data_IF_598985169515
#
_entry.id   IF_598985169515
#
_cell.length_a   1.000
_cell.length_b   1.000
_cell.length_c   1.000
_cell.angle_alpha   90.00
_cell.angle_beta   90.00
_cell.angle_gamma   90.00
#
_symmetry.space_group_name_H-M   'P 1'
#
loop_
_entity.id
_entity.type
_entity.pdbx_description
1 polymer ?
#
# COMPACT_ATOMS: atom_id res chain seq x y z
N UNK A 1 -22.52 -12.96 12.06
CA UNK A 1 -23.26 -11.79 11.20
C UNK A 1 -22.97 -12.15 10.18
N UNK A 2 -23.66 -13.31 9.35
CA UNK A 2 -23.41 -14.09 8.03
C UNK A 2 -23.87 -12.95 7.06
N UNK A 3 -23.11 -12.38 5.88
CA UNK A 3 -23.93 -11.85 4.47
C UNK A 3 -23.17 -10.18 4.58
N UNK A 4 -22.16 -10.20 4.80
CA UNK A 4 -21.21 -9.23 3.94
C UNK A 4 -20.87 -9.33 2.55
N UNK A 5 -21.78 -9.00 1.61
CA UNK A 5 -21.86 -9.07 -0.34
C UNK A 5 -20.50 -7.68 -0.06
N UNK A 6 -19.38 -8.00 -0.48
CA UNK A 6 -18.20 -7.01 -1.32
C UNK A 6 -18.95 -6.04 -2.25
N UNK A 7 -18.95 -4.79 -2.40
CA UNK A 7 -19.26 -4.14 -3.25
C UNK A 7 -17.85 -3.86 -4.27
N UNK A 8 -17.64 -4.55 -5.20
CA UNK A 8 -16.79 -4.16 -5.95
C UNK A 8 -16.95 -3.58 -6.76
N UNK A 9 -16.04 -1.66 -7.33
CA UNK A 9 -16.72 -0.89 -8.05
C UNK A 9 -15.12 -0.70 -8.60
N UNK A 10 -15.33 -0.91 -9.97
CA UNK A 10 -13.96 -0.14 -10.79
C UNK A 10 -14.46 0.85 -11.69
N UNK A 11 -13.93 1.95 -11.30
CA UNK A 11 -14.72 3.45 -12.21
C UNK A 11 -13.79 3.17 -13.26
N UNK A 12 -14.52 2.66 -14.18
CA UNK A 12 -14.07 2.54 -15.78
C UNK A 12 -13.69 3.91 -16.45
N UNK A 13 -12.33 4.18 -16.71
CA UNK A 13 -11.21 5.17 -16.59
C UNK A 13 -11.67 5.94 -18.12
N UNK A 14 -12.82 6.84 -18.27
CA UNK A 14 -13.01 7.62 -19.40
C UNK A 14 -13.19 9.15 -18.35
N UNK A 15 -13.22 8.57 -17.33
CA UNK A 15 -13.96 10.20 -16.37
C UNK A 15 -12.66 11.00 -15.79
N UNK A 16 -11.50 11.67 -16.47
CA UNK A 16 -10.46 12.20 -16.00
C UNK A 16 -10.63 13.45 -15.37
N UNK A 17 -11.91 14.02 -16.30
CA UNK A 17 -12.60 14.99 -16.00
C UNK A 17 -13.77 15.20 -14.51
N UNK A 18 -14.12 14.21 -14.22
CA UNK A 18 -14.94 14.10 -12.86
C UNK A 18 -14.34 13.51 -11.61
N UNK A 19 -13.13 13.46 -10.91
CA UNK A 19 -12.55 12.93 -10.29
C UNK A 19 -13.33 13.98 -8.77
N UNK A 20 -13.86 14.93 -8.81
CA UNK A 20 -14.68 15.23 -7.66
C UNK A 20 -16.15 14.88 -7.30
N UNK A 21 -16.61 14.15 -8.78
CA UNK A 21 -17.82 13.42 -8.75
C UNK A 21 -17.28 11.87 -7.96
N UNK A 22 -16.04 10.97 -8.56
CA UNK A 22 -16.05 10.09 -7.68
C UNK A 22 -15.78 10.14 -6.46
N UNK A 23 -14.75 10.97 -5.74
CA UNK A 23 -14.62 11.39 -4.37
C UNK A 23 -16.08 11.49 -3.86
N UNK A 24 -16.66 12.51 -4.43
CA UNK A 24 -18.38 12.75 -3.72
C UNK A 24 -19.02 11.58 -3.52
N UNK A 25 -18.72 10.36 -4.85
CA UNK A 25 -19.71 9.09 -4.80
C UNK A 25 -18.76 7.94 -3.68
N UNK A 26 -17.87 8.54 -3.71
CA UNK A 26 -17.07 7.21 -2.67
C UNK A 26 -17.19 8.03 -1.33
N UNK A 27 -17.28 9.41 -1.06
CA UNK A 27 -17.96 9.96 0.71
C UNK A 27 -19.10 9.20 1.01
N UNK A 28 -20.12 9.38 -0.01
CA UNK A 28 -21.21 8.91 -0.09
C UNK A 28 -21.79 7.61 0.58
N UNK A 29 -21.02 7.03 -0.59
CA UNK A 29 -21.08 5.23 -0.41
C UNK A 29 -20.36 5.04 1.17
N UNK A 30 -19.07 5.21 1.50
CA UNK A 30 -18.66 5.61 3.00
C UNK A 30 -19.83 5.61 3.95
N UNK A 31 -20.72 6.54 3.74
CA UNK A 31 -21.91 6.66 4.73
C UNK A 31 -22.85 6.11 4.79
N UNK A 32 -23.04 5.33 3.66
CA UNK A 32 -23.98 4.26 3.60
C UNK A 32 -23.72 2.85 4.36
N UNK A 33 -22.07 2.93 3.79
CA UNK A 33 -21.82 1.08 4.29
C UNK A 33 -21.44 0.98 5.92
N UNK A 34 -21.11 2.31 6.37
CA UNK A 34 -21.06 2.40 7.84
C UNK A 34 -22.85 2.26 8.49
N UNK A 35 -23.59 2.43 7.79
CA UNK A 35 -25.38 2.76 8.34
C UNK A 35 -25.64 1.09 8.10
N UNK A 36 -25.21 0.57 7.44
CA UNK A 36 -25.30 -0.71 6.78
C UNK A 36 -24.55 -1.88 7.33
N UNK A 37 -23.47 -1.61 8.42
CA UNK A 37 -22.20 -2.31 8.66
C UNK A 37 -21.58 -3.28 7.61
N UNK A 38 -20.98 -2.50 5.89
CA UNK A 38 -21.11 -3.27 4.61
C UNK A 38 -19.42 -2.71 4.87
N UNK A 39 -19.20 -3.99 3.66
CA UNK A 39 -17.97 -3.66 3.12
C UNK A 39 -17.62 -3.56 1.79
N UNK A 40 -16.79 -2.17 1.22
CA UNK A 40 -16.48 -1.95 -0.14
C UNK A 40 -14.98 -2.70 -0.55
N UNK A 41 -14.54 -2.45 -1.70
CA UNK A 41 -13.03 -2.82 -2.30
C UNK A 41 -13.15 -2.18 -3.10
N UNK A 42 -12.56 -0.76 -3.16
CA UNK A 42 -12.38 0.21 -4.75
C UNK A 42 -10.94 0.02 -5.50
N UNK A 43 -10.60 -0.66 -6.64
CA UNK A 43 -9.12 -1.03 -6.91
C UNK A 43 -9.03 0.35 -8.45
N UNK A 44 -8.23 0.86 -8.48
CA UNK A 44 -7.35 1.54 -9.75
C UNK A 44 -6.14 1.70 -9.76
N UNK A 45 -5.25 1.12 -10.76
CA UNK A 45 -3.94 1.46 -11.15
C UNK A 45 -3.47 2.73 -11.25
N UNK A 46 -2.77 3.04 -10.23
CA UNK A 46 -2.02 4.84 -9.85
C UNK A 46 -1.75 5.32 -10.69
N UNK A 47 -1.49 4.70 -11.99
CA UNK A 47 -0.78 5.47 -13.06
C UNK A 47 -2.21 5.95 -14.16
N UNK A 48 -3.08 5.67 -14.03
CA UNK A 48 -4.33 6.25 -14.49
C UNK A 48 -4.94 7.32 -13.98
N UNK A 49 -4.34 7.87 -12.37
CA UNK A 49 -5.25 8.91 -11.52
C UNK A 49 -4.04 9.97 -11.36
N UNK A 50 -4.41 11.06 -11.10
CA UNK A 50 -3.37 12.17 -10.78
C UNK A 50 -3.11 11.76 -9.38
N UNK A 51 -1.74 12.25 -9.25
CA UNK A 51 -0.92 11.93 -7.50
C UNK A 51 -2.00 12.98 -6.24
N UNK A 52 -2.84 13.78 -6.85
CA UNK A 52 -3.92 14.58 -5.66
C UNK A 52 -4.89 13.96 -5.92
N UNK A 53 -5.44 13.01 -6.41
CA UNK A 53 -6.50 12.29 -6.59
C UNK A 53 -6.60 11.25 -5.39
N UNK A 54 -5.27 10.34 -5.81
CA UNK A 54 -4.32 9.35 -5.13
C UNK A 54 -4.93 9.35 -3.69
N UNK A 55 -3.86 10.66 -3.21
CA UNK A 55 -3.69 11.19 -2.19
C UNK A 55 -5.12 11.27 -1.20
N UNK A 56 -5.89 12.35 -2.11
CA UNK A 56 -7.89 12.37 -0.96
C UNK A 56 -8.41 10.80 -1.49
N UNK A 57 -7.84 10.01 -2.29
CA UNK A 57 -8.61 8.82 -1.66
C UNK A 57 -8.58 7.60 -0.80
N UNK A 58 -6.60 7.91 -0.45
CA UNK A 58 -5.84 7.50 0.47
C UNK A 58 -6.85 8.11 1.72
N UNK A 59 -6.94 9.23 1.95
CA UNK A 59 -7.77 10.08 3.37
C UNK A 59 -9.21 9.55 3.46
N UNK A 60 -9.98 8.95 2.18
CA UNK A 60 -11.11 8.73 2.52
C UNK A 60 -11.21 7.21 2.76
N UNK A 61 -9.83 5.97 2.21
CA UNK A 61 -9.76 5.12 2.35
C UNK A 61 -9.63 4.73 4.11
N UNK A 62 -10.78 3.13 4.79
CA UNK A 62 -10.39 2.80 6.04
C UNK A 62 -9.43 2.30 5.97
N UNK A 63 -9.17 1.10 5.05
CA UNK A 63 -7.77 0.74 4.65
C UNK A 63 -7.31 0.85 3.53
N UNK A 64 -5.76 0.68 3.05
CA UNK A 64 -4.70 0.85 2.20
C UNK A 64 -4.03 0.37 1.68
N UNK A 65 -4.28 -0.78 0.62
CA UNK A 65 -3.49 -1.70 -0.12
C UNK A 65 -2.45 -1.30 -1.33
N UNK A 66 -1.48 -1.36 -1.23
CA UNK A 66 -0.63 -1.60 -2.63
C UNK A 66 -0.60 -3.07 -2.93
N UNK A 67 -0.48 -2.95 -4.78
CA UNK A 67 0.50 -3.98 -5.09
C UNK A 67 1.57 -3.87 -6.12
N UNK A 68 2.39 -4.69 -5.67
CA UNK A 68 3.69 -4.50 -6.53
C UNK A 68 4.28 -5.40 -7.27
N UNK A 69 4.51 -5.58 -8.73
CA UNK A 69 4.66 -6.79 -9.42
C UNK A 69 6.38 -6.69 -9.43
N UNK A 70 6.90 -7.48 -9.20
CA UNK A 70 8.67 -7.90 -8.96
C UNK A 70 8.33 -7.64 -10.67
N UNK A 71 9.60 -6.26 -10.83
CA UNK A 71 9.98 -6.00 -12.04
C UNK A 71 10.87 -7.03 -12.50
N UNK A 72 10.82 -7.26 -14.11
CA UNK A 72 11.71 -8.27 -15.07
C UNK A 72 12.82 -8.27 -14.82
N UNK A 73 13.46 -7.44 -14.36
CA UNK A 73 15.08 -7.21 -13.81
C UNK A 73 15.24 -8.16 -12.53
N UNK A 74 14.02 -8.43 -11.58
CA UNK A 74 14.44 -8.87 -10.34
C UNK A 74 13.72 -10.05 -10.51
N UNK A 75 13.38 -10.58 -11.64
CA UNK A 75 13.25 -12.41 -11.74
C UNK A 75 14.29 -12.78 -12.11
N UNK A 76 15.16 -12.53 -12.14
CA UNK A 76 16.49 -13.03 -12.88
C UNK A 76 17.53 -13.63 -11.50
N UNK A 77 16.99 -12.82 -10.43
CA UNK A 77 17.56 -12.74 -9.10
C UNK A 77 16.76 -14.35 -8.58
N UNK A 78 15.54 -13.81 -8.28
CA UNK A 78 14.69 -14.81 -8.25
C UNK A 78 14.53 -16.06 -8.62
N UNK A 79 15.02 -16.72 -10.01
CA UNK A 79 16.09 -17.72 -10.10
C UNK A 79 16.93 -18.32 -9.36
N UNK A 80 17.93 -17.49 -8.43
CA UNK A 80 18.93 -17.72 -7.87
C UNK A 80 18.84 -18.38 -6.59
N UNK A 81 17.12 -17.11 -5.75
CA UNK A 81 17.01 -17.47 -4.75
C UNK A 81 15.87 -18.07 -4.38
N UNK A 82 15.60 -19.79 -4.34
CA UNK A 82 14.16 -20.58 -3.70
C UNK A 82 13.52 -20.30 -3.37
N UNK A 83 13.10 -19.39 -2.43
CA UNK A 83 12.07 -18.23 -1.46
C UNK A 83 11.75 -17.47 -2.92
N UNK A 84 12.23 -16.96 -3.70
CA UNK A 84 11.39 -15.94 -4.63
C UNK A 84 11.03 -15.89 -6.10
N UNK A 85 11.45 -17.86 -6.37
CA UNK A 85 10.72 -18.19 -7.20
C UNK A 85 9.57 -18.47 -7.77
N UNK A 86 8.76 -18.62 -6.66
CA UNK A 86 7.17 -18.97 -6.43
C UNK A 86 6.45 -16.89 -7.02
N UNK A 87 7.18 -16.42 -5.70
CA UNK A 87 6.81 -15.19 -6.04
C UNK A 87 6.35 -14.14 -7.32
N UNK A 88 5.29 -13.79 -7.35
CA UNK A 88 4.14 -13.04 -8.14
C UNK A 88 4.53 -11.24 -7.73
N UNK A 89 4.38 -10.87 -6.92
CA UNK A 89 4.69 -9.49 -5.99
C UNK A 89 4.86 -9.04 -4.52
N UNK A 90 4.51 -8.01 -4.18
CA UNK A 90 4.22 -7.50 -2.66
C UNK A 90 2.98 -6.70 -2.63
N UNK A 91 2.37 -6.89 -1.36
CA UNK A 91 1.35 -6.77 -1.14
C UNK A 91 1.81 -5.29 0.13
N UNK A 92 1.49 -4.02 -0.06
CA UNK A 92 1.91 -3.51 0.93
C UNK A 92 0.73 -2.60 1.49
N UNK A 93 0.45 -3.24 3.07
CA UNK A 93 -0.64 -2.35 3.44
C UNK A 93 -0.21 -1.12 4.43
N UNK A 94 -0.72 -0.25 3.98
CA UNK A 94 -0.81 1.02 4.39
C UNK A 94 -0.98 1.43 5.23
N UNK A 95 -2.20 1.45 5.19
CA UNK A 95 -2.98 1.90 6.55
C UNK A 95 -4.03 0.70 6.47
N UNK A 96 -4.62 0.43 8.41
CA UNK A 96 -5.62 -0.31 8.42
C UNK A 96 -6.66 0.30 9.85
N UNK A 97 -7.73 0.80 9.51
CA UNK A 97 -8.30 1.72 10.46
C UNK A 97 -8.99 0.59 11.20
N UNK A 98 -8.94 0.64 12.55
CA UNK A 98 -10.22 0.48 13.34
C UNK A 98 -11.14 0.74 13.90
N UNK A 99 -12.34 0.23 13.67
CA UNK A 99 -13.63 1.01 13.78
C UNK A 99 -13.92 1.07 15.14
N UNK A 100 -14.48 2.22 15.48
CA UNK A 100 -15.35 2.45 16.82
C UNK A 100 -13.99 2.50 18.00
N UNK A 101 -13.14 3.17 17.56
CA UNK A 101 -11.94 3.29 18.44
C UNK A 101 -10.61 4.43 17.67
N UNK A 102 -9.60 4.96 18.92
CA UNK A 102 -9.38 5.80 18.66
C UNK A 102 -7.51 5.03 18.75
N UNK A 103 -7.55 3.78 19.01
CA UNK A 103 -6.24 3.39 18.88
C UNK A 103 -5.77 2.65 17.30
N UNK A 104 -5.05 3.01 16.64
CA UNK A 104 -4.28 2.38 15.46
C UNK A 104 -4.27 1.03 15.40
N UNK A 105 -4.86 0.18 14.54
CA UNK A 105 -4.13 -1.34 14.29
C UNK A 105 -2.51 -1.15 14.28
N UNK A 106 -1.74 -1.93 15.07
CA UNK A 106 -0.67 -2.12 15.18
C UNK A 106 -0.57 -3.42 14.30
N UNK A 107 0.06 -4.10 12.88
CA UNK A 107 0.74 -4.60 12.39
C UNK A 107 2.09 -5.59 12.51
N UNK A 108 2.11 -6.79 12.73
CA UNK A 108 3.34 -7.51 13.02
C UNK A 108 4.43 -7.03 11.53
N UNK A 109 4.03 -7.28 10.54
CA UNK A 109 4.30 -7.10 8.89
C UNK A 109 3.28 -5.45 8.16
N UNK A 110 4.17 -4.87 7.45
CA UNK A 110 3.11 -4.13 6.50
C UNK A 110 3.24 -5.00 5.38
N UNK A 111 4.45 -5.44 5.03
CA UNK A 111 4.78 -6.20 3.94
C UNK A 111 4.54 -7.21 3.30
N UNK A 112 4.11 -8.24 2.61
CA UNK A 112 3.41 -9.40 2.18
C UNK A 112 3.84 -10.04 0.87
N UNK A 113 5.01 -11.21 0.71
CA UNK A 113 4.95 -11.76 -0.66
C UNK A 113 3.84 -12.01 -1.37
N UNK A 114 3.13 -11.96 -1.81
CA UNK A 114 2.74 -12.61 -2.79
C UNK A 114 2.72 -13.72 -3.81
N UNK A 115 2.87 -15.53 -3.60
CA UNK A 115 2.77 -16.54 -3.79
C UNK A 115 1.32 -16.97 -4.63
N UNK A 116 1.61 -17.86 -6.27
CA UNK A 116 0.62 -18.41 -6.74
C UNK A 116 0.82 -19.61 -6.54
N UNK A 117 -0.16 -20.59 -5.44
CA UNK A 117 0.38 -21.92 -5.24
C UNK A 117 -0.48 -22.43 -6.52
N UNK A 118 -0.13 -23.68 -6.76
CA UNK A 118 -0.88 -24.84 -8.29
C UNK A 118 -1.82 -23.57 -9.36
N UNK A 119 -1.65 -22.18 -9.78
CA UNK A 119 -2.24 -21.61 -10.26
C UNK A 119 -3.80 -21.50 -10.03
N UNK A 120 -4.02 -21.56 -8.77
CA UNK A 120 -5.57 -21.47 -8.16
C UNK A 120 -5.66 -20.66 -6.73
N UNK A 121 -4.49 -21.07 -6.05
CA UNK A 121 -4.67 -19.90 -4.96
C UNK A 121 -3.65 -19.09 -5.08
N UNK A 122 -3.53 -17.63 -4.81
CA UNK A 122 -2.58 -16.78 -3.55
C UNK A 122 -2.68 -16.34 -2.41
N UNK A 123 -1.05 -17.25 -2.09
CA UNK A 123 -0.82 -17.47 -0.28
C UNK A 123 0.23 -15.87 -0.58
N UNK A 124 -0.44 -15.14 1.21
CA UNK A 124 -0.01 -14.16 1.53
C UNK A 124 1.06 -14.80 2.06
N UNK A 125 2.44 -14.20 2.46
CA UNK A 125 3.60 -14.81 3.65
C UNK A 125 4.38 -13.33 4.26
N UNK A 126 4.18 -13.39 5.07
CA UNK A 126 5.00 -12.24 5.66
C UNK A 126 6.58 -12.07 5.21
N UNK A 127 7.09 -10.90 4.52
CA UNK A 127 8.79 -10.87 4.46
C UNK A 127 9.15 -10.65 5.41
N UNK A 128 10.03 -12.05 6.05
CA UNK A 128 11.32 -11.88 7.05
C UNK A 128 12.65 -10.76 6.27
N UNK A 129 12.00 -9.60 6.68
CA UNK A 129 13.42 -8.39 6.40
C UNK A 129 14.44 -9.07 7.30
N UNK A 130 15.72 -9.35 6.50
CA UNK A 130 17.31 -9.20 7.07
C UNK A 130 16.73 -7.95 8.33
N UNK A 131 17.09 -8.04 9.75
CA UNK A 131 17.29 -6.82 10.36
C UNK A 131 18.51 -5.73 9.58
N UNK A 132 17.43 -4.61 9.55
CA UNK A 132 18.64 -3.62 9.44
C UNK A 132 19.63 -3.42 10.39
N UNK A 133 21.14 -3.70 10.16
CA UNK A 133 22.15 -3.95 11.13
C UNK A 133 22.06 -2.32 11.54
N UNK A 134 21.97 -2.02 12.57
CA UNK A 134 21.98 -0.78 13.62
C UNK A 134 23.74 -0.40 13.63
N UNK A 135 24.42 -0.14 12.53
CA UNK A 135 25.62 0.29 12.03
C UNK A 135 26.03 1.29 11.27
N UNK A 136 25.79 2.42 11.55
CA UNK A 136 27.18 3.65 11.97
C UNK A 136 27.42 3.86 12.71
N UNK A 137 28.43 3.28 13.78
CA UNK A 137 28.76 3.65 15.02
C UNK A 137 29.86 4.31 14.37
N UNK A 138 30.23 5.45 14.16
CA UNK A 138 31.44 6.58 14.13
C UNK A 138 31.76 7.90 15.39
N UNK A 139 32.37 6.49 16.20
CA UNK A 139 32.80 7.57 17.53
C UNK A 139 34.32 8.15 16.86
N UNK A 140 34.36 9.52 17.89
CA UNK A 140 35.56 10.31 17.58
C UNK A 140 35.41 11.64 16.64
N UNK A 141 35.13 12.93 17.75
CA UNK A 141 36.07 13.65 17.56
C UNK A 141 35.76 15.24 16.37
N UNK A 142 35.33 16.11 17.10
CA UNK A 142 35.89 17.90 16.75
C UNK A 142 34.41 18.37 16.30
N UNK A 143 33.99 19.41 16.75
CA UNK A 143 33.47 20.88 16.20
C UNK A 143 33.73 21.07 14.86
N UNK A 144 32.38 22.01 14.40
CA UNK A 144 32.47 22.59 12.99
C UNK A 144 31.00 22.98 12.50
N UNK A 145 30.94 24.47 13.17
CA UNK A 145 30.02 25.28 12.57
C UNK A 145 29.48 25.05 11.33
N UNK A 146 28.35 25.92 10.49
CA UNK A 146 27.39 25.76 9.75
C UNK A 146 28.00 26.23 8.56
N UNK A 147 27.24 25.58 7.55
CA UNK A 147 26.93 26.02 6.32
C UNK A 147 26.08 25.48 5.39
N UNK A 148 25.02 26.34 4.48
CA UNK A 148 23.64 25.80 4.03
C UNK A 148 24.03 25.13 2.75
N UNK A 149 23.14 23.62 2.80
CA UNK A 149 23.32 23.00 1.68
C UNK A 149 22.30 22.14 1.24
N UNK A 150 20.76 22.62 0.42
CA UNK A 150 20.05 21.62 -0.16
C UNK A 150 19.52 20.61 -0.17
N UNK A 151 18.55 20.35 0.87
CA UNK A 151 18.08 19.03 1.22
C UNK A 151 17.05 19.44 -0.18
N UNK A 152 17.41 18.20 -1.54
CA UNK A 152 17.19 17.98 -2.18
C UNK A 152 16.17 16.65 -0.99
N UNK A 153 14.78 17.14 -0.92
CA UNK A 153 13.75 16.09 -0.87
C UNK A 153 14.04 14.92 -1.37
N UNK A 154 14.43 13.44 -0.85
CA UNK A 154 14.39 12.45 -1.96
C UNK A 154 13.14 12.38 -2.50
N UNK A 155 12.97 11.23 -3.49
CA UNK A 155 11.77 11.06 -4.46
C UNK A 155 11.19 10.44 -3.14
N UNK A 156 9.60 10.52 -3.17
CA UNK A 156 8.93 9.97 -1.99
C UNK A 156 8.88 8.74 -2.53
N UNK A 157 9.33 7.71 -1.49
CA UNK A 157 8.80 6.42 -1.48
C UNK A 157 7.73 6.29 -0.76
N UNK A 158 6.44 5.86 -0.69
CA UNK A 158 5.14 5.87 -0.82
C UNK A 158 4.87 5.73 0.48
#
# INVERSE_FOLDING_TARGET
WPYCYPVAVSPQCEFSNNEWEMLSFVRSLKSVLRLLNGVAVITFPPSLVSGTFSKRMQHLADTLVSVKAIPDEDKELAKLLTGYQDMVGLLNVHKVARNNTQVPAILEATTFSMKLQKRRSLVLECLNQAPVDGSSGTSYGSSGTCSSGSSKAGALDF
#
